data_IF_222059499761
#
_entry.id   IF_222059499761
#
_cell.length_a   1.000
_cell.length_b   1.000
_cell.length_c   1.000
_cell.angle_alpha   90.00
_cell.angle_beta   90.00
_cell.angle_gamma   90.00
#
_symmetry.space_group_name_H-M   'P 1'
#
loop_
_entity.id
_entity.type
_entity.pdbx_description
1 polymer ?
#
# COMPACT_ATOMS: atom_id res chain seq x y z
N UNK A 1 9.04 -6.83 1.67
CA UNK A 1 8.60 -6.01 0.07
C UNK A 1 7.13 -5.61 0.11
N UNK A 2 6.86 -5.15 -1.09
CA UNK A 2 5.50 -4.39 -1.14
C UNK A 2 4.60 -5.73 -0.90
N UNK A 3 3.34 -5.26 -0.30
CA UNK A 3 2.24 -6.22 -0.89
C UNK A 3 1.22 -5.96 -1.91
N UNK A 4 1.22 -7.27 -2.87
CA UNK A 4 0.87 -6.96 -4.22
C UNK A 4 0.85 -8.55 -5.04
N UNK A 5 0.85 -8.56 -6.24
CA UNK A 5 0.93 -9.89 -6.88
C UNK A 5 1.57 -10.77 -6.68
N UNK A 6 2.75 -11.36 -5.65
CA UNK A 6 3.59 -12.20 -5.01
C UNK A 6 2.85 -12.52 -4.05
N UNK A 7 1.71 -12.15 -3.30
CA UNK A 7 0.94 -12.27 -1.78
C UNK A 7 -0.65 -12.87 -2.45
N UNK A 8 -0.90 -12.90 -3.42
CA UNK A 8 -2.56 -13.14 -3.79
C UNK A 8 -3.29 -11.84 -3.86
N UNK A 9 -2.69 -10.97 -3.81
CA UNK A 9 -3.60 -9.41 -3.88
C UNK A 9 -2.77 -8.18 -5.04
N UNK A 10 -3.86 -7.45 -5.27
CA UNK A 10 -3.57 -6.43 -6.45
C UNK A 10 -2.93 -5.04 -5.83
N UNK A 11 -2.50 -4.22 -6.13
CA UNK A 11 -2.75 -2.74 -6.13
C UNK A 11 -3.72 -2.34 -5.83
N UNK A 12 -5.16 -2.46 -5.36
CA UNK A 12 -6.20 -1.73 -4.90
C UNK A 12 -6.32 -0.49 -4.37
N UNK A 13 -6.95 0.24 -4.14
CA UNK A 13 -7.26 1.38 -3.60
C UNK A 13 -6.66 2.56 -4.70
N UNK A 14 -6.87 2.36 -5.74
CA UNK A 14 -6.40 3.65 -6.58
C UNK A 14 -4.64 3.53 -7.10
N UNK A 15 -3.96 2.58 -6.67
CA UNK A 15 -2.70 2.45 -6.73
C UNK A 15 -2.45 2.64 -8.31
N UNK A 16 -3.47 2.03 -9.15
CA UNK A 16 -2.70 1.39 -10.42
C UNK A 16 -3.52 3.32 -11.43
N UNK A 17 -4.79 3.83 -10.38
CA UNK A 17 -5.16 4.75 -11.11
C UNK A 17 -4.00 6.44 -11.42
N UNK A 18 -3.80 6.68 -9.61
CA UNK A 18 -2.43 7.83 -9.82
C UNK A 18 -0.69 7.30 -9.75
N UNK A 19 -0.57 6.38 -10.00
CA UNK A 19 1.04 5.94 -9.77
C UNK A 19 1.66 6.50 -11.39
N UNK A 20 0.87 6.47 -12.47
CA UNK A 20 1.20 6.92 -13.64
C UNK A 20 1.03 8.43 -13.60
N UNK A 21 0.78 9.48 -12.79
CA UNK A 21 0.83 10.85 -13.07
C UNK A 21 2.01 11.07 -11.60
N UNK A 22 2.57 10.31 -11.13
CA UNK A 22 3.71 10.40 -9.94
C UNK A 22 5.12 9.72 -10.85
N UNK A 23 5.17 8.80 -11.41
CA UNK A 23 5.91 8.11 -12.24
C UNK A 23 5.98 8.21 -13.31
N UNK A 24 7.19 8.00 -14.45
CA UNK A 24 7.29 7.20 -15.98
C UNK A 24 5.85 6.39 -15.84
N UNK A 25 5.60 6.01 -17.13
CA UNK A 25 4.46 5.05 -17.44
C UNK A 25 5.49 3.40 -16.80
N UNK A 26 6.18 3.52 -17.22
CA UNK A 26 7.16 2.05 -17.29
C UNK A 26 7.38 1.74 -15.52
N UNK A 27 8.16 2.97 -14.91
CA UNK A 27 8.32 2.89 -13.77
C UNK A 27 7.18 2.41 -12.75
N UNK A 28 6.10 3.38 -13.26
CA UNK A 28 4.69 3.13 -12.37
C UNK A 28 4.39 1.89 -13.00
N UNK A 29 4.55 1.33 -13.91
CA UNK A 29 4.10 -0.30 -14.25
C UNK A 29 5.04 -1.47 -13.37
N UNK A 30 6.33 -1.17 -13.23
CA UNK A 30 7.23 -1.75 -12.66
C UNK A 30 6.83 -1.86 -11.01
N UNK A 31 6.75 -0.51 -10.72
CA UNK A 31 6.54 -0.62 -8.98
C UNK A 31 5.21 -0.87 -8.96
N UNK A 32 4.04 -1.18 -9.54
CA UNK A 32 2.85 -1.34 -9.41
C UNK A 32 2.68 -3.25 -9.26
N UNK A 33 3.57 -3.62 -10.19
CA UNK A 33 3.74 -5.19 -10.36
C UNK A 33 4.67 -6.37 -9.82
N UNK A 34 5.97 -5.69 -9.94
CA UNK A 34 6.99 -6.42 -9.19
C UNK A 34 7.01 -6.81 -7.84
N UNK A 35 6.53 -6.60 -6.82
CA UNK A 35 6.32 -6.07 -5.55
C UNK A 35 7.96 -5.97 -4.89
N UNK A 36 8.72 -5.30 -5.96
CA UNK A 36 9.97 -4.85 -5.45
C UNK A 36 9.74 -3.78 -4.35
N UNK A 37 10.40 -3.10 -3.09
CA UNK A 37 10.71 -1.92 -2.31
C UNK A 37 11.58 -1.47 -2.74
N UNK A 38 10.82 0.05 -3.33
CA UNK A 38 11.75 0.92 -3.57
C UNK A 38 12.36 1.99 -2.08
N UNK A 39 13.29 1.88 -2.18
CA UNK A 39 13.61 2.85 -0.85
C UNK A 39 12.87 4.87 -1.15
N UNK A 40 12.80 5.19 0.22
CA UNK A 40 12.36 6.20 0.00
C UNK A 40 13.37 7.13 -0.89
N UNK A 41 14.88 7.21 -1.48
CA UNK A 41 16.06 7.68 -1.88
C UNK A 41 15.46 7.79 -3.56
N UNK A 42 15.46 6.60 -3.62
CA UNK A 42 14.70 6.16 -5.40
C UNK A 42 13.40 7.06 -5.41
N UNK A 43 12.75 7.00 -4.54
CA UNK A 43 10.96 7.58 -4.54
C UNK A 43 11.51 8.76 -4.66
N UNK A 44 12.62 9.55 -4.30
CA UNK A 44 12.67 11.09 -4.49
C UNK A 44 13.83 11.39 -5.75
N UNK A 45 14.14 10.64 -5.51
CA UNK A 45 15.10 10.48 -7.26
C UNK A 45 14.01 10.49 -8.70
N UNK A 46 13.19 9.55 -8.37
CA UNK A 46 11.93 9.66 -9.37
C UNK A 46 10.54 10.94 -8.85
N UNK A 47 10.96 11.59 -8.29
CA UNK A 47 10.06 12.84 -8.01
C UNK A 47 8.97 12.09 -7.46
N UNK A 48 8.95 11.51 -7.06
CA UNK A 48 7.01 10.67 -6.23
C UNK A 48 7.25 11.40 -5.04
N UNK A 49 8.50 11.78 -4.43
CA UNK A 49 8.30 12.57 -3.00
C UNK A 49 9.16 13.77 -3.19
N UNK A 50 8.66 14.46 -1.48
CA UNK A 50 9.46 15.76 -1.99
C UNK A 50 10.63 15.85 -1.49
N UNK A 51 10.43 15.40 -0.06
CA UNK A 51 11.72 14.90 0.81
C UNK A 51 12.42 13.86 1.86
N UNK A 52 13.67 13.59 1.52
CA UNK A 52 13.99 12.40 2.56
C UNK A 52 14.91 12.92 3.67
N UNK A 53 14.71 12.56 4.43
CA UNK A 53 15.16 12.90 6.45
C UNK A 53 16.19 11.44 6.83
N UNK A 54 17.27 11.56 7.27
CA UNK A 54 17.33 10.26 7.97
C UNK A 54 17.27 10.76 9.60
N UNK A 55 16.72 9.12 9.83
CA UNK A 55 15.53 9.14 11.44
C UNK A 55 16.99 8.30 12.62
N UNK A 56 17.62 8.14 11.46
CA UNK A 56 19.25 6.98 12.84
C UNK A 56 19.84 8.03 12.92
N UNK A 57 19.97 7.90 14.74
CA UNK A 57 20.97 9.31 14.89
C UNK A 57 21.80 8.58 16.09
N UNK A 58 23.35 8.00 16.21
CA UNK A 58 24.25 7.07 16.23
C UNK A 58 25.46 8.03 16.32
N UNK A 59 25.66 8.26 17.90
CA UNK A 59 26.81 9.47 18.38
C UNK A 59 26.51 10.48 18.07
N UNK A 60 25.13 10.72 18.47
CA UNK A 60 24.54 12.33 18.42
C UNK A 60 24.31 12.85 16.97
N UNK A 61 25.03 11.92 15.63
CA UNK A 61 25.13 12.45 14.96
C UNK A 61 23.61 11.89 13.33
N UNK A 62 23.11 12.60 12.59
CA UNK A 62 22.18 11.65 12.11
C UNK A 62 22.92 11.15 11.02
N UNK A 63 22.61 9.97 11.02
CA UNK A 63 23.02 8.75 9.94
C UNK A 63 21.78 8.26 8.71
N UNK A 64 22.55 8.28 7.33
CA UNK A 64 21.06 8.13 6.39
C UNK A 64 21.31 7.00 6.45
N UNK A 65 20.35 6.47 5.81
CA UNK A 65 20.08 4.52 5.61
C UNK A 65 21.13 3.67 4.88
N UNK A 66 21.91 3.00 5.58
CA UNK A 66 22.97 2.71 5.37
C UNK A 66 22.79 1.43 4.44
N UNK A 67 21.55 0.84 4.13
CA UNK A 67 21.38 -0.33 3.38
C UNK A 67 21.29 0.61 1.81
N UNK A 68 21.06 1.73 1.79
CA UNK A 68 20.80 2.21 0.53
C UNK A 68 22.40 3.52 0.03
N UNK A 69 22.36 3.19 -1.11
CA UNK A 69 23.12 3.82 -1.74
C UNK A 69 23.07 5.32 -2.34
N UNK A 70 23.96 6.23 -1.03
CA UNK A 70 23.13 7.52 -1.25
C UNK A 70 24.66 8.51 -1.93
N UNK A 71 25.75 8.24 -2.06
CA UNK A 71 26.50 8.96 -2.03
C UNK A 71 27.05 8.57 -3.69
N UNK A 72 26.39 7.64 -4.45
CA UNK A 72 26.78 7.54 -5.74
C UNK A 72 25.44 7.73 -6.64
N UNK A 73 25.24 7.92 -8.05
CA UNK A 73 23.81 8.24 -8.64
C UNK A 73 24.01 7.18 -9.92
N UNK A 74 25.36 7.20 -10.25
CA UNK A 74 25.70 6.39 -12.05
C UNK A 74 26.86 5.70 -11.12
N UNK A 75 26.42 4.14 -11.46
CA UNK A 75 27.59 3.12 -11.67
C UNK A 75 27.54 2.02 -12.79
N UNK A 76 28.76 2.16 -13.54
CA UNK A 76 28.70 0.96 -14.97
C UNK A 76 27.27 1.72 -15.79
N UNK A 77 27.32 2.61 -15.45
CA UNK A 77 25.82 3.09 -16.55
C UNK A 77 24.43 3.16 -16.05
N UNK A 78 24.56 2.54 -14.60
CA UNK A 78 23.58 2.38 -14.35
C UNK A 78 23.37 3.48 -13.37
N UNK A 79 21.63 3.96 -12.82
CA UNK A 79 21.20 4.75 -12.66
C UNK A 79 21.30 3.79 -10.85
N UNK A 80 22.13 4.06 -10.00
CA UNK A 80 22.19 3.50 -8.88
C UNK A 80 21.89 4.21 -7.41
N UNK A 81 21.34 5.38 -7.30
CA UNK A 81 21.30 6.25 -6.08
C UNK A 81 19.92 6.05 -5.94
N UNK A 82 19.63 5.14 -4.14
CA UNK A 82 18.34 5.18 -4.03
C UNK A 82 17.90 3.07 -4.15
N UNK A 83 19.12 2.62 -4.96
CA UNK A 83 18.88 1.35 -4.37
C UNK A 83 19.31 0.70 -3.39
N UNK A 84 19.07 -0.53 -3.30
CA UNK A 84 19.44 -1.23 -1.78
C UNK A 84 21.02 -1.94 -2.48
N UNK A 85 21.50 -1.68 -1.50
CA UNK A 85 23.11 -2.52 -1.04
C UNK A 85 22.47 -4.29 -0.89
N UNK A 86 23.56 -4.63 -1.92
CA UNK A 86 23.47 -6.01 -1.90
C UNK A 86 24.74 -6.88 -1.19
N UNK A 87 24.77 -8.06 -1.18
CA UNK A 87 25.86 -9.16 -0.82
C UNK A 87 25.98 -8.91 1.00
N UNK A 88 27.61 -9.12 1.05
CA UNK A 88 27.94 -8.57 2.69
C UNK A 88 27.19 -7.19 2.90
N UNK A 89 27.51 -6.23 2.21
CA UNK A 89 27.54 -5.11 2.66
C UNK A 89 26.00 -4.77 3.13
N UNK A 90 25.21 -5.11 2.12
CA UNK A 90 23.43 -5.03 2.48
C UNK A 90 23.36 -5.81 3.90
N UNK A 91 23.87 -7.06 4.36
CA UNK A 91 23.61 -7.77 6.00
C UNK A 91 24.03 -6.55 6.61
N UNK A 92 25.36 -6.41 6.66
CA UNK A 92 25.92 -5.12 7.54
C UNK A 92 25.02 -4.56 8.03
N UNK A 93 24.42 -3.55 7.00
CA UNK A 93 23.75 -2.31 7.16
C UNK A 93 22.34 -2.85 7.29
N UNK A 94 21.90 -3.93 7.08
CA UNK A 94 20.71 -4.42 7.90
C UNK A 94 20.45 -4.65 8.86
N UNK A 95 21.41 -5.19 9.64
CA UNK A 95 21.87 -5.41 10.97
C UNK A 95 22.49 -4.41 11.48
N UNK A 96 22.62 -3.35 11.51
CA UNK A 96 23.47 -1.77 11.76
C UNK A 96 21.99 -0.97 11.81
N UNK A 97 21.20 -1.24 10.89
CA UNK A 97 19.55 -0.89 10.86
C UNK A 97 18.58 -1.53 12.25
N UNK A 98 18.88 -2.79 11.93
CA UNK A 98 17.92 -3.34 13.44
C UNK A 98 18.66 -3.17 14.66
N UNK A 99 19.91 -2.78 14.81
CA UNK A 99 20.12 -2.68 16.37
C UNK A 99 19.92 -0.90 16.62
N UNK A 100 19.63 -0.02 15.63
CA UNK A 100 19.58 1.34 15.91
C UNK A 100 18.37 2.01 16.15
N UNK A 101 17.04 1.09 14.94
CA UNK A 101 15.86 1.57 14.71
C UNK A 101 14.97 1.47 16.07
N UNK A 102 15.47 0.97 16.81
CA UNK A 102 14.54 1.14 18.35
C UNK A 102 14.70 2.55 19.12
N UNK A 103 15.68 2.86 18.73
CA UNK A 103 16.10 4.92 19.26
C UNK A 103 16.19 5.83 17.48
N UNK A 104 15.41 5.31 16.72
CA UNK A 104 15.11 6.07 15.93
C UNK A 104 14.38 7.86 16.53
N UNK A 105 14.78 8.59 15.59
CA UNK A 105 14.09 9.68 16.18
C UNK A 105 13.97 10.56 14.76
N UNK A 106 12.51 11.04 15.14
CA UNK A 106 12.01 11.75 13.57
C UNK A 106 11.88 13.25 13.68
N UNK A 107 13.05 14.27 14.46
CA UNK A 107 13.44 15.55 15.02
C UNK A 107 13.05 16.35 13.72
N UNK A 108 14.23 15.27 13.02
CA UNK A 108 14.12 16.32 11.43
C UNK A 108 13.04 15.82 9.90
N UNK A 109 12.30 15.12 10.57
CA UNK A 109 10.88 14.79 10.12
C UNK A 109 9.62 15.78 10.41
N UNK A 110 9.70 16.16 11.63
CA UNK A 110 8.56 17.07 12.15
C UNK A 110 9.36 18.32 11.85
N UNK A 111 10.66 19.05 11.62
CA UNK A 111 11.12 19.93 11.12
C UNK A 111 10.69 21.01 9.72
N UNK A 112 11.13 18.95 9.23
CA UNK A 112 10.68 18.99 7.44
C UNK A 112 8.96 19.88 6.98
N UNK A 113 7.48 18.75 8.25
CA UNK A 113 6.96 18.98 8.33
C UNK A 113 6.35 20.47 8.55
N UNK A 114 7.19 21.15 9.55
CA UNK A 114 6.46 22.32 9.96
C UNK A 114 6.83 23.31 9.31
N UNK A 115 8.23 23.27 8.67
CA UNK A 115 8.47 23.70 7.06
C UNK A 115 7.23 24.08 6.09
N UNK A 116 6.89 22.93 5.83
CA UNK A 116 6.28 23.03 4.83
C UNK A 116 4.49 23.64 5.52
N UNK A 117 4.16 23.46 6.64
CA UNK A 117 3.26 24.07 7.26
C UNK A 117 3.42 25.76 7.50
N UNK A 118 4.11 26.40 7.98
CA UNK A 118 4.62 27.46 8.13
C UNK A 118 4.86 28.41 6.66
N UNK A 119 5.29 27.40 5.61
CA UNK A 119 5.13 27.85 4.19
C UNK A 119 3.68 28.16 3.77
N UNK A 120 2.83 26.99 4.10
CA UNK A 120 1.72 27.09 3.77
C UNK A 120 0.80 27.97 4.66
N UNK A 121 0.92 28.37 5.75
CA UNK A 121 0.16 29.40 6.70
C UNK A 121 0.42 30.98 6.18
N UNK A 122 1.68 31.19 5.40
CA UNK A 122 1.83 32.51 4.90
C UNK A 122 1.08 32.74 3.73
N UNK A 123 0.47 31.83 3.23
CA UNK A 123 0.35 32.01 1.97
C UNK A 123 -1.76 32.45 2.11
N UNK A 124 -2.55 32.86 0.96
CA UNK A 124 -3.43 33.42 0.69
C UNK A 124 -4.45 31.56 1.03
N UNK A 125 -5.84 31.78 2.21
CA UNK A 125 -6.07 30.42 2.52
C UNK A 125 -6.62 29.64 1.53
N UNK A 126 -8.00 31.02 0.48
CA UNK A 126 -8.87 30.56 -0.32
C UNK A 126 -8.16 30.15 -1.59
N UNK A 127 -6.81 30.96 -2.24
CA UNK A 127 -6.30 30.85 -2.89
C UNK A 127 -5.35 29.05 -3.02
N UNK A 128 -4.28 29.10 -1.75
CA UNK A 128 -3.74 28.06 -1.62
C UNK A 128 -4.95 26.35 -1.69
N UNK A 129 -6.38 26.97 -0.82
CA UNK A 129 -7.13 25.30 -0.63
C UNK A 129 -7.77 25.31 -2.29
N UNK A 130 -7.98 26.06 -3.21
CA UNK A 130 -8.38 26.34 -4.70
C UNK A 130 -7.14 25.68 -5.02
N UNK A 131 -5.96 26.20 -5.26
CA UNK A 131 -4.82 25.67 -5.99
C UNK A 131 -4.72 23.72 -5.68
N UNK A 132 -4.63 23.49 -4.29
CA UNK A 132 -4.77 22.19 -4.08
C UNK A 132 -5.42 21.17 -4.55
N UNK A 133 -6.73 21.53 -4.26
CA UNK A 133 -7.84 21.21 -4.99
C UNK A 133 -7.51 20.88 -6.84
N UNK A 134 -7.20 22.38 -7.32
CA UNK A 134 -7.31 22.22 -8.82
C UNK A 134 -6.45 21.06 -9.18
N UNK A 135 -5.39 20.49 -8.45
CA UNK A 135 -4.11 19.53 -8.78
C UNK A 135 -5.40 18.68 -8.54
N UNK A 136 -5.43 18.22 -7.22
CA UNK A 136 -5.65 16.87 -6.60
C UNK A 136 -7.00 16.70 -8.16
N UNK A 137 -7.94 17.37 -8.53
CA UNK A 137 -9.14 16.85 -9.20
C UNK A 137 -8.35 15.95 -10.19
N UNK A 138 -7.13 16.04 -10.86
CA UNK A 138 -6.85 14.78 -11.99
C UNK A 138 -6.40 13.39 -11.10
N UNK A 139 -6.40 13.77 -9.92
CA UNK A 139 -6.54 11.89 -9.43
C UNK A 139 -8.09 11.26 -9.08
N UNK A 140 -8.65 12.60 -8.07
CA UNK A 140 -10.18 12.53 -7.86
C UNK A 140 -11.36 11.74 -9.16
N UNK A 141 -10.48 12.41 -10.27
CA UNK A 141 -11.51 11.93 -11.46
C UNK A 141 -11.20 10.10 -11.57
N UNK A 142 -10.10 9.68 -11.48
CA UNK A 142 -9.64 8.03 -11.57
C UNK A 142 -10.92 7.31 -10.54
N UNK A 143 -10.58 8.03 -9.00
CA UNK A 143 -10.48 7.52 -8.27
C UNK A 143 -12.22 8.00 -7.94
N UNK A 144 -13.04 8.59 -8.16
CA UNK A 144 -14.50 8.99 -8.28
C UNK A 144 -14.92 7.90 -9.43
N UNK A 145 -14.56 7.24 -10.17
CA UNK A 145 -14.74 6.38 -11.45
C UNK A 145 -14.57 5.26 -10.50
N UNK A 146 -13.75 4.90 -9.91
CA UNK A 146 -13.35 3.63 -9.93
C UNK A 146 -13.38 3.18 -8.17
N UNK A 147 -14.00 3.98 -7.53
CA UNK A 147 -14.28 3.54 -5.79
C UNK A 147 -15.05 2.91 -5.25
N UNK A 148 -16.28 3.06 -6.62
CA UNK A 148 -17.70 1.91 -5.94
C UNK A 148 -17.39 0.34 -5.91
N UNK A 149 -16.50 0.48 -7.48
CA UNK A 149 -16.41 -1.05 -7.51
C UNK A 149 -15.10 -2.00 -6.78
N UNK A 150 -14.27 -0.74 -6.71
CA UNK A 150 -12.87 -1.09 -5.90
C UNK A 150 -14.09 -1.90 -4.46
N UNK A 151 -14.73 -0.78 -3.76
CA UNK A 151 -15.14 -0.41 -2.61
C UNK A 151 -15.89 -1.81 -3.06
N UNK A 152 -16.45 -2.41 -3.42
CA UNK A 152 -18.03 -3.37 -3.27
C UNK A 152 -17.20 -4.86 -4.09
N UNK A 153 -15.94 -4.62 -4.55
CA UNK A 153 -15.13 -5.73 -5.15
C UNK A 153 -14.84 -6.33 -3.07
N UNK A 154 -13.58 -5.36 -2.83
CA UNK A 154 -13.10 -5.37 -1.44
C UNK A 154 -14.00 -6.14 -0.48
N UNK A 155 -15.17 -5.97 -0.44
CA UNK A 155 -16.71 -6.50 0.50
C UNK A 155 -16.21 -7.89 0.36
N UNK A 156 -16.63 -8.21 -1.30
CA UNK A 156 -17.56 -9.69 -1.88
C UNK A 156 -16.31 -9.98 -1.65
N UNK A 157 -15.05 -9.78 -1.31
CA UNK A 157 -14.03 -10.62 -2.02
C UNK A 157 -13.82 -12.40 -0.90
N UNK A 158 -12.67 -12.87 -0.94
CA UNK A 158 -12.32 -14.28 -0.29
C UNK A 158 -12.77 -14.19 0.95
N UNK A 159 -12.94 -13.18 2.09
CA UNK A 159 -13.19 -13.34 3.15
C UNK A 159 -14.98 -13.09 4.02
N UNK A 160 -15.54 -12.99 2.58
CA UNK A 160 -16.74 -12.89 2.72
C UNK A 160 -17.67 -13.88 1.47
N UNK A 161 -18.38 -12.96 0.75
CA UNK A 161 -19.62 -13.09 -0.41
C UNK A 161 -18.47 -14.45 -1.03
N UNK A 162 -17.33 -14.25 -1.60
CA UNK A 162 -16.47 -15.13 -2.65
C UNK A 162 -16.32 -16.97 -2.00
N UNK A 163 -16.14 -16.49 -0.68
CA UNK A 163 -15.82 -17.85 0.06
C UNK A 163 -17.20 -18.68 0.44
N UNK A 164 -18.16 -17.84 0.90
CA UNK A 164 -19.22 -18.73 0.86
C UNK A 164 -19.97 -19.96 -0.75
N UNK A 165 -19.63 -18.29 -1.97
CA UNK A 165 -20.40 -18.54 -3.37
C UNK A 165 -19.45 -20.00 -3.64
N UNK A 166 -18.15 -19.47 -3.82
CA UNK A 166 -17.10 -20.33 -4.08
C UNK A 166 -17.40 -21.97 -3.22
N UNK A 167 -17.50 -21.73 -1.89
CA UNK A 167 -17.52 -22.74 -1.26
C UNK A 167 -18.72 -23.91 -1.62
N UNK A 168 -19.85 -22.98 -1.37
CA UNK A 168 -20.98 -24.09 -2.05
C UNK A 168 -20.84 -24.39 -3.14
N UNK A 169 -20.58 -23.69 -4.33
CA UNK A 169 -20.42 -24.69 -5.57
C UNK A 169 -19.71 -25.07 -5.60
N UNK A 170 -18.01 -25.43 -5.17
CA UNK A 170 -17.31 -26.59 -5.08
C UNK A 170 -17.83 -28.01 -4.20
N UNK A 171 -18.58 -27.34 -3.07
CA UNK A 171 -18.91 -28.92 -2.43
C UNK A 171 -20.36 -29.45 -2.61
N UNK A 172 -21.03 -28.85 -4.23
CA UNK A 172 -22.23 -29.23 -4.30
C UNK A 172 -22.48 -30.76 -4.81
N UNK A 173 -21.72 -31.91 -5.02
CA UNK A 173 -21.58 -33.21 -5.28
C UNK A 173 -22.03 -33.53 -3.80
N UNK A 174 -21.19 -33.37 -2.94
CA UNK A 174 -21.59 -33.68 -1.49
C UNK A 174 -22.84 -33.26 -0.59
N UNK A 175 -22.93 -32.17 -1.00
CA UNK A 175 -24.18 -31.09 0.21
C UNK A 175 -25.57 -31.43 -0.89
N UNK A 176 -25.74 -31.92 -2.20
CA UNK A 176 -26.89 -31.52 -3.03
C UNK A 176 -27.16 -29.97 -3.22
N UNK A 177 -26.44 -29.45 -3.09
CA UNK A 177 -26.51 -27.65 -3.36
C UNK A 177 -25.69 -26.90 -3.64
N UNK A 178 -25.69 -26.02 -4.69
CA UNK A 178 -24.86 -25.11 -5.78
C UNK A 178 -24.48 -23.63 -4.89
N UNK A 179 -25.83 -23.47 -3.92
CA UNK A 179 -26.10 -21.93 -3.44
C UNK A 179 -26.17 -21.94 -1.76
N UNK A 180 -25.86 -20.93 -1.73
CA UNK A 180 -26.19 -20.96 -0.41
C UNK A 180 -27.53 -20.33 0.56
N UNK A 181 -28.31 -20.47 1.46
CA UNK A 181 -29.63 -19.69 1.86
C UNK A 181 -29.66 -18.24 1.81
N UNK A 182 -29.57 -17.75 0.59
CA UNK A 182 -29.65 -16.30 0.54
C UNK A 182 -30.58 -15.12 1.65
N UNK A 183 -31.69 -15.71 2.15
CA UNK A 183 -32.20 -15.20 3.27
C UNK A 183 -31.73 -15.06 4.41
N UNK A 184 -31.44 -16.58 4.64
CA UNK A 184 -30.61 -16.54 6.12
C UNK A 184 -29.35 -16.23 5.86
N UNK A 185 -28.43 -15.84 4.89
CA UNK A 185 -27.35 -14.61 4.89
C UNK A 185 -27.86 -13.80 4.84
N UNK A 186 -28.88 -12.98 4.48
CA UNK A 186 -29.45 -11.42 4.67
C UNK A 186 -29.92 -11.12 5.78
N UNK A 187 -30.47 -12.26 6.58
CA UNK A 187 -30.95 -11.92 8.20
C UNK A 187 -29.62 -12.29 9.27
N UNK A 188 -29.15 -12.75 8.94
CA UNK A 188 -27.20 -12.51 9.44
C UNK A 188 -26.47 -11.14 9.10
N UNK A 189 -26.56 -10.37 7.80
CA UNK A 189 -26.13 -9.24 7.80
C UNK A 189 -27.15 -8.40 8.01
N UNK A 190 -28.06 -7.95 8.15
CA UNK A 190 -29.00 -7.33 9.42
C UNK A 190 -29.07 -7.15 10.97
N UNK A 191 -28.41 -8.36 10.95
CA UNK A 191 -28.21 -8.00 12.57
C UNK A 191 -26.51 -8.07 12.74
N UNK A 192 -26.19 -7.82 11.98
CA UNK A 192 -24.56 -7.55 12.40
C UNK A 192 -23.53 -8.66 12.89
N UNK A 193 -24.18 -9.97 12.74
CA UNK A 193 -23.65 -11.11 12.72
C UNK A 193 -21.99 -11.12 12.43
N UNK A 194 -21.09 -11.52 13.08
CA UNK A 194 -20.01 -11.57 12.99
C UNK A 194 -19.57 -12.55 11.64
N UNK A 195 -18.72 -12.31 10.44
CA UNK A 195 -18.46 -13.15 9.50
C UNK A 195 -17.25 -14.29 10.03
N UNK A 196 -17.57 -15.53 10.73
CA UNK A 196 -17.07 -16.41 10.90
C UNK A 196 -17.52 -17.94 10.33
N UNK A 197 -16.98 -18.91 10.93
CA UNK A 197 -16.94 -20.14 10.09
C UNK A 197 -18.57 -20.94 10.97
N UNK A 198 -19.08 -19.87 11.59
CA UNK A 198 -20.20 -21.00 12.73
C UNK A 198 -21.47 -20.06 11.82
N UNK A 199 -21.27 -18.47 11.17
CA UNK A 199 -22.13 -17.70 10.77
C UNK A 199 -21.92 -18.20 9.53
N UNK A 200 -21.00 -19.01 8.36
CA UNK A 200 -20.92 -19.57 7.45
C UNK A 200 -21.59 -20.40 7.43
N UNK A 201 -21.56 -21.96 8.64
CA UNK A 201 -21.92 -22.61 8.87
C UNK A 201 -23.37 -22.81 8.72
N UNK A 202 -24.14 -21.61 8.87
CA UNK A 202 -25.42 -21.87 9.22
C UNK A 202 -26.28 -21.49 7.60
N UNK A 203 -25.62 -20.97 6.73
CA UNK A 203 -26.14 -20.82 5.28
C UNK A 203 -25.70 -21.76 4.36
N UNK A 204 -24.68 -22.70 4.71
CA UNK A 204 -24.29 -23.49 3.75
C UNK A 204 -25.60 -25.06 3.76
N UNK A 205 -24.79 -25.99 2.54
CA UNK A 205 -25.82 -26.59 2.23
C UNK A 205 -24.85 -28.11 3.62
N UNK A 206 -25.42 -29.04 3.80
CA UNK A 206 -24.97 -30.22 4.79
C UNK A 206 -24.71 -31.55 3.93
N UNK A 207 -23.59 -31.71 4.37
CA UNK A 207 -23.46 -32.95 3.56
C UNK A 207 -24.44 -33.88 3.32
N UNK A 208 -24.68 -34.43 2.20
CA UNK A 208 -25.78 -35.75 1.92
C UNK A 208 -24.69 -37.14 2.33
N UNK A 209 -25.37 -37.91 3.56
CA UNK A 209 -24.95 -38.93 3.85
C UNK A 209 -23.78 -40.07 2.44
#
# INVERSE_FOLDING_TARGET
GQAGPRHGSAPDGGSSDFLPWFLGMEDAMWNCVSCEMWSAYKMKAKTLISKVVPVLKVDGKWVRNPMVITDKYVDDGEIVYGEFKSGGEGKEARAFVKEHQPNADFELLDKEVDKIVWTFANLFPGCLIKSIDSIRQKKKFFWDMMKNANRHWLAANMGGEAFLGFGAFNTKKITGKDVVDFIKFRQNIAKCATWDMDMFAEVMGEPQK
#
